data_IF_569050390668
#
_entry.id   IF_569050390668
#
_cell.length_a   1.000
_cell.length_b   1.000
_cell.length_c   1.000
_cell.angle_alpha   90.00
_cell.angle_beta   90.00
_cell.angle_gamma   90.00
#
_symmetry.space_group_name_H-M   'P 1'
#
loop_
_entity.id
_entity.type
_entity.pdbx_description
1 polymer ?
#
# COMPACT_ATOMS: atom_id res chain seq x y z
N UNK A 1 38.61 -37.97 25.86
CA UNK A 1 38.84 -36.77 25.06
C UNK A 1 38.51 -36.23 23.83
N UNK A 2 38.07 -36.85 23.16
CA UNK A 2 37.94 -36.15 21.60
C UNK A 2 36.31 -35.73 21.94
N UNK A 3 35.52 -36.82 22.71
CA UNK A 3 34.17 -36.22 22.95
C UNK A 3 34.28 -34.89 23.79
N UNK A 4 34.82 -34.20 24.31
CA UNK A 4 34.84 -33.00 24.95
C UNK A 4 35.08 -31.94 23.87
N UNK A 5 35.69 -31.88 22.79
CA UNK A 5 35.91 -31.22 21.65
C UNK A 5 34.67 -31.15 21.21
N UNK A 6 33.82 -32.10 20.69
CA UNK A 6 32.19 -32.41 19.80
C UNK A 6 31.73 -31.70 20.58
N UNK A 7 31.16 -31.30 22.05
CA UNK A 7 30.37 -30.43 22.68
C UNK A 7 30.60 -29.24 22.62
N UNK A 8 32.18 -29.34 22.53
CA UNK A 8 32.26 -27.40 22.63
C UNK A 8 31.75 -27.05 21.34
N UNK A 9 31.84 -27.70 20.26
CA UNK A 9 31.85 -27.39 18.80
C UNK A 9 30.03 -27.29 18.85
N UNK A 10 29.35 -27.89 19.38
CA UNK A 10 28.07 -27.62 19.36
C UNK A 10 27.84 -26.85 20.62
N UNK A 11 28.28 -26.46 20.75
CA UNK A 11 27.67 -25.33 21.76
C UNK A 11 28.06 -24.41 21.00
N UNK A 12 28.71 -23.93 20.51
CA UNK A 12 29.25 -22.51 19.33
C UNK A 12 27.89 -22.21 18.45
N UNK A 13 27.83 -23.61 17.85
CA UNK A 13 26.96 -23.62 17.24
C UNK A 13 25.60 -22.81 17.54
N UNK A 14 25.05 -23.15 18.30
CA UNK A 14 23.93 -22.93 19.38
C UNK A 14 23.97 -21.44 19.44
N UNK A 15 24.68 -21.05 19.85
CA UNK A 15 24.61 -19.31 19.94
C UNK A 15 24.24 -18.86 18.63
N UNK A 16 25.27 -19.26 17.82
CA UNK A 16 25.28 -18.34 16.70
C UNK A 16 23.50 -18.28 16.20
N UNK A 17 23.34 -19.52 15.77
CA UNK A 17 21.63 -19.60 15.45
C UNK A 17 20.62 -18.58 16.20
N UNK A 18 21.22 -18.45 17.57
CA UNK A 18 19.87 -17.74 18.59
C UNK A 18 20.22 -16.39 17.66
N UNK A 19 21.21 -15.95 18.26
CA UNK A 19 21.19 -14.43 17.85
C UNK A 19 20.80 -14.26 16.80
N UNK A 20 20.70 -14.85 15.64
CA UNK A 20 20.32 -13.87 14.14
C UNK A 20 18.35 -14.19 14.30
N UNK A 21 17.89 -15.36 14.27
CA UNK A 21 16.63 -15.09 14.74
C UNK A 21 15.84 -14.53 14.79
N UNK A 22 15.49 -14.55 16.01
CA UNK A 22 14.70 -13.53 16.83
C UNK A 22 14.45 -12.45 16.15
N UNK A 23 15.26 -11.61 16.05
CA UNK A 23 15.41 -10.29 15.84
C UNK A 23 14.60 -10.00 14.14
N UNK A 24 14.73 -11.21 12.74
CA UNK A 24 14.45 -10.85 12.40
C UNK A 24 12.69 -10.85 12.13
N UNK A 25 12.75 -12.22 12.63
CA UNK A 25 11.18 -11.98 12.85
C UNK A 25 10.01 -11.31 13.18
N UNK A 26 10.60 -10.50 14.16
CA UNK A 26 9.64 -9.73 14.51
C UNK A 26 9.61 -8.40 14.36
N UNK A 27 10.72 -8.23 13.05
CA UNK A 27 10.59 -7.08 12.80
C UNK A 27 9.80 -6.84 11.40
N UNK A 28 8.59 -7.69 10.88
CA UNK A 28 8.16 -7.03 9.77
C UNK A 28 6.77 -5.97 9.98
N UNK A 29 6.91 -4.94 9.73
CA UNK A 29 5.93 -4.25 10.07
C UNK A 29 4.92 -3.97 9.54
N UNK A 30 3.63 -4.10 9.79
CA UNK A 30 2.21 -4.55 8.81
C UNK A 30 2.10 -3.09 7.96
N UNK A 31 1.52 -2.96 6.87
CA UNK A 31 1.85 -1.65 6.37
C UNK A 31 0.61 -1.96 5.16
N UNK A 32 -0.11 -0.39 4.53
CA UNK A 32 -1.20 -0.87 3.63
C UNK A 32 -0.20 -0.55 1.90
N UNK A 33 -0.76 -1.43 1.21
CA UNK A 33 -0.26 -1.88 0.15
C UNK A 33 -1.55 -1.50 -0.87
N UNK A 34 -1.06 -0.57 -2.17
CA UNK A 34 -1.90 -0.60 -3.08
C UNK A 34 -1.70 -1.03 -4.47
N UNK A 35 -2.78 -1.50 -5.15
CA UNK A 35 -2.32 -2.18 -6.23
C UNK A 35 -2.26 -1.06 -7.38
N UNK A 36 -2.28 0.55 -6.77
CA UNK A 36 -1.83 1.51 -7.95
C UNK A 36 -0.54 2.20 -7.22
N UNK A 37 0.03 2.91 -7.92
CA UNK A 37 0.37 4.07 -7.64
C UNK A 37 0.19 5.29 -6.93
N UNK A 38 0.95 5.87 -6.57
CA UNK A 38 0.50 6.93 -5.69
C UNK A 38 0.66 8.13 -5.92
N UNK A 39 0.41 8.10 -7.14
CA UNK A 39 -0.30 8.94 -8.54
C UNK A 39 -1.22 8.01 -9.26
N UNK A 40 -2.53 8.42 -9.36
CA UNK A 40 -3.09 8.15 -10.51
C UNK A 40 -4.16 8.84 -10.92
N UNK A 41 -4.12 8.55 -12.17
CA UNK A 41 -5.16 9.28 -13.14
C UNK A 41 -6.97 8.71 -13.40
N UNK A 42 -7.63 9.20 -13.51
CA UNK A 42 -9.08 8.50 -13.59
C UNK A 42 -9.79 9.63 -14.16
N UNK A 43 -10.69 9.27 -15.03
CA UNK A 43 -11.30 10.34 -16.19
C UNK A 43 -12.63 10.44 -15.26
N UNK A 44 -13.17 11.73 -15.30
CA UNK A 44 -13.96 12.29 -14.91
C UNK A 44 -15.35 11.15 -15.46
N UNK A 45 -16.29 10.86 -14.17
CA UNK A 45 -17.46 9.75 -14.70
C UNK A 45 -17.04 8.31 -13.99
N UNK A 46 -15.95 8.08 -14.29
CA UNK A 46 -15.41 6.72 -14.10
C UNK A 46 -15.02 6.53 -12.87
N UNK A 47 -14.37 5.22 -12.42
CA UNK A 47 -13.95 4.52 -11.37
C UNK A 47 -12.88 3.90 -11.41
N UNK A 48 -11.94 3.93 -10.64
CA UNK A 48 -10.95 3.41 -10.20
C UNK A 48 -10.65 2.83 -8.61
N UNK A 49 -10.32 1.35 -8.85
CA UNK A 49 -10.06 0.58 -7.52
C UNK A 49 -8.61 0.29 -7.16
N UNK A 50 -8.49 1.21 -5.88
CA UNK A 50 -7.14 1.19 -5.81
C UNK A 50 -6.19 -0.14 -5.16
N UNK A 51 -7.32 -0.76 -5.09
CA UNK A 51 -6.66 -2.30 -4.43
C UNK A 51 -6.09 -2.50 -3.62
N UNK A 52 -6.72 -1.80 -2.46
CA UNK A 52 -5.57 -1.49 -1.12
C UNK A 52 -5.68 -2.93 -0.44
N UNK A 53 -4.90 -2.97 0.23
CA UNK A 53 -4.91 -4.40 1.27
C UNK A 53 -3.74 -4.07 2.39
N UNK A 54 -4.23 -4.76 3.54
CA UNK A 54 -3.22 -4.37 4.57
C UNK A 54 -1.85 -5.71 4.59
N UNK A 55 -0.76 -5.30 5.02
CA UNK A 55 0.23 -6.40 4.71
C UNK A 55 0.81 -7.02 6.34
N UNK A 56 1.22 -7.79 7.00
CA UNK A 56 1.42 -8.74 7.99
C UNK A 56 0.42 -8.27 9.05
N UNK A 57 -0.77 -7.86 8.65
CA UNK A 57 -1.71 -7.73 9.54
C UNK A 57 -3.19 -7.51 9.68
N UNK A 58 -4.10 -8.33 9.51
CA UNK A 58 -5.61 -8.05 8.58
C UNK A 58 -6.18 -6.66 9.62
N UNK A 59 -6.20 -5.80 8.78
CA UNK A 59 -7.34 -4.17 9.66
C UNK A 59 -7.74 -3.61 8.42
N UNK A 60 -9.05 -3.33 8.90
CA UNK A 60 -9.70 -2.64 7.70
C UNK A 60 -8.94 -1.22 7.83
N UNK A 61 -9.32 -1.08 5.84
CA UNK A 61 -8.99 0.34 5.58
C UNK A 61 -9.89 1.27 5.73
N UNK A 62 -9.31 2.46 6.03
CA UNK A 62 -10.64 3.71 5.80
C UNK A 62 -10.21 4.00 5.23
N UNK A 63 -11.12 4.71 4.03
CA UNK A 63 -10.43 6.00 3.11
C UNK A 63 -11.38 7.17 2.98
N UNK A 64 -10.64 8.35 2.74
CA UNK A 64 -11.08 9.62 3.15
C UNK A 64 -10.36 9.83 2.05
N UNK A 65 -11.51 11.17 1.35
CA UNK A 65 -10.90 12.26 0.20
C UNK A 65 -10.67 13.53 0.64
N UNK A 66 -9.88 13.98 0.23
CA UNK A 66 -9.38 15.74 0.43
C UNK A 66 -10.70 16.36 0.31
N UNK A 67 -10.92 16.06 -1.47
CA UNK A 67 -12.01 17.01 -2.19
C UNK A 67 -13.23 15.93 -2.82
N UNK A 68 -13.70 15.82 -2.18
CA UNK A 68 -15.38 15.02 -2.48
C UNK A 68 -16.11 15.48 -3.89
N UNK A 69 -15.83 16.70 -3.94
CA UNK A 69 -16.02 17.37 -5.27
C UNK A 69 -15.58 17.03 -6.39
N UNK A 70 -14.27 16.36 -6.51
CA UNK A 70 -13.46 16.02 -7.21
C UNK A 70 -13.42 14.62 -6.86
N UNK A 71 -13.22 13.79 -6.64
CA UNK A 71 -13.44 12.33 -6.12
C UNK A 71 -13.77 12.20 -4.96
N UNK A 72 -14.54 11.03 -5.37
CA UNK A 72 -15.10 10.40 -3.82
C UNK A 72 -14.39 8.70 -3.90
N UNK A 73 -14.15 8.55 -2.75
CA UNK A 73 -13.71 6.54 -2.03
C UNK A 73 -14.86 5.79 -1.56
N UNK A 74 -15.19 5.12 -1.92
CA UNK A 74 -15.81 3.95 -1.42
C UNK A 74 -15.47 3.17 -0.07
N UNK A 75 -16.15 2.95 0.81
CA UNK A 75 -15.40 1.71 1.91
C UNK A 75 -14.66 0.54 1.06
N UNK A 76 -15.03 -0.05 0.11
CA UNK A 76 -14.22 -0.71 -0.62
C UNK A 76 -12.78 -0.38 -1.62
N UNK A 77 -12.55 0.95 -1.06
CA UNK A 77 -11.52 1.89 -2.20
C UNK A 77 -11.57 1.37 -3.81
N UNK A 78 -13.02 2.19 -3.77
CA UNK A 78 -12.95 2.63 -5.32
C UNK A 78 -13.38 4.42 -5.69
N UNK A 79 -12.48 4.56 -6.10
CA UNK A 79 -12.13 5.71 -6.26
C UNK A 79 -13.23 6.22 -7.67
N UNK A 80 -14.28 6.70 -7.21
CA UNK A 80 -14.68 8.01 -8.28
C UNK A 80 -14.86 9.32 -8.63
N UNK A 81 -14.12 9.74 -9.70
CA UNK A 81 -14.41 10.71 -10.28
C UNK A 81 -15.29 11.20 -10.64
N UNK A 82 -15.69 12.93 -10.18
CA UNK A 82 -16.70 13.78 -10.41
C UNK A 82 -16.39 14.76 -10.96
N UNK A 83 -15.82 15.26 -10.81
CA UNK A 83 -15.54 16.55 -11.25
C UNK A 83 -13.69 16.70 -12.04
N UNK A 84 -13.31 17.24 -12.87
CA UNK A 84 -12.30 17.64 -13.14
C UNK A 84 -10.97 18.20 -11.63
N UNK A 85 -9.70 17.96 -11.48
CA UNK A 85 -9.04 18.71 -10.44
C UNK A 85 -7.95 17.27 -9.79
N UNK A 86 -7.60 18.03 -8.64
CA UNK A 86 -6.96 17.17 -7.75
C UNK A 86 -7.35 16.34 -6.84
N UNK A 87 -7.54 15.12 -6.01
CA UNK A 87 -7.95 14.93 -4.91
C UNK A 87 -6.91 14.05 -4.29
N UNK A 88 -6.31 13.82 -2.96
CA UNK A 88 -6.12 13.14 -2.19
C UNK A 88 -6.59 11.80 -1.54
N UNK A 89 -6.81 10.97 -1.84
CA UNK A 89 -7.59 9.95 -0.92
C UNK A 89 -6.24 9.37 0.44
N UNK A 90 -6.96 9.26 1.11
CA UNK A 90 -6.16 8.70 2.22
C UNK A 90 -6.53 7.67 2.53
N UNK A 91 -5.89 6.72 3.15
CA UNK A 91 -6.13 5.28 3.57
C UNK A 91 -5.53 5.15 5.08
N UNK A 92 -6.33 4.58 5.89
CA UNK A 92 -5.74 4.83 7.53
C UNK A 92 -6.13 3.05 8.01
N UNK A 93 -5.28 2.94 8.70
CA UNK A 93 -5.16 1.23 8.94
C UNK A 93 -4.73 1.03 10.25
N UNK A 94 -6.12 0.71 11.39
CA UNK A 94 -5.15 0.64 12.95
C UNK A 94 -3.99 0.26 13.06
N UNK A 95 -2.99 0.74 13.73
CA UNK A 95 -1.30 0.32 13.83
C UNK A 95 -0.51 0.16 12.62
N UNK A 96 -0.87 1.41 11.49
CA UNK A 96 -0.29 1.38 10.61
C UNK A 96 -0.21 2.90 9.97
N UNK A 97 1.23 2.58 9.22
CA UNK A 97 1.48 3.99 8.66
C UNK A 97 0.08 4.64 7.83
N UNK A 98 -0.39 5.29 7.59
CA UNK A 98 -1.11 6.32 6.08
C UNK A 98 -0.58 6.07 5.52
N UNK A 99 -1.31 5.82 4.25
CA UNK A 99 -0.88 6.01 2.70
C UNK A 99 -1.96 6.86 1.86
N UNK A 100 -1.34 7.93 1.24
CA UNK A 100 -2.11 8.41 0.32
C UNK A 100 -2.08 8.17 -0.94
N UNK A 101 -2.68 8.57 -1.63
CA UNK A 101 -2.83 8.45 -3.17
C UNK A 101 -3.54 9.45 -3.66
N UNK A 102 -2.63 10.38 -4.75
CA UNK A 102 -3.04 11.43 -5.34
C UNK A 102 -3.61 11.29 -6.58
N UNK A 103 -5.41 11.69 -6.58
CA UNK A 103 -5.62 11.42 -7.73
C UNK A 103 -6.29 12.41 -9.12
N UNK A 104 -5.93 12.47 -9.58
CA UNK A 104 -6.16 13.45 -11.28
C UNK A 104 -7.30 13.01 -11.83
N UNK A 105 -8.15 13.67 -11.83
CA UNK A 105 -9.09 13.57 -12.58
C UNK A 105 -9.42 14.56 -13.36
N UNK A 106 -9.32 13.65 -15.03
CA UNK A 106 -9.24 14.85 -16.09
C UNK A 106 -10.75 14.32 -16.88
N UNK A 107 -11.04 15.49 -17.91
CA UNK A 107 -11.83 15.00 -18.70
C UNK A 107 -11.69 13.74 -19.62
N UNK A 108 -12.81 13.19 -19.93
CA UNK A 108 -12.49 12.60 -21.19
C UNK A 108 -12.43 12.98 -22.44
N UNK A 109 -11.13 12.37 -23.24
CA UNK A 109 -11.36 12.88 -24.43
C UNK A 109 -12.40 12.68 -25.28
N UNK A 110 -12.86 12.81 -25.90
CA UNK A 110 -14.05 12.16 -26.86
C UNK A 110 -13.24 12.89 -28.44
N UNK A 111 -12.84 12.84 -28.34
CA UNK A 111 -12.88 13.59 -30.10
C UNK A 111 -10.96 13.70 -30.26
N UNK A 112 -10.49 12.96 -30.13
CA UNK A 112 -9.12 13.06 -30.21
C UNK A 112 -8.92 13.51 -31.98
N UNK A 113 -9.15 14.24 -32.46
CA UNK A 113 -8.82 14.53 -33.52
C UNK A 113 -7.36 14.50 -33.80
N UNK A 114 -6.74 13.65 -34.21
CA UNK A 114 -5.43 13.68 -34.66
C UNK A 114 -4.94 14.55 -35.65
N UNK A 115 -5.77 15.58 -36.30
CA UNK A 115 -5.52 16.10 -36.91
C UNK A 115 -4.54 16.29 -37.46
N UNK A 116 -3.73 15.98 -36.96
CA UNK A 116 -2.43 16.13 -37.79
C UNK A 116 -2.78 16.38 -38.60
N UNK A 117 -3.17 16.46 -39.68
CA UNK A 117 -3.20 16.85 -40.29
C UNK A 117 -1.72 17.18 -40.45
#
# INVERSE_FOLDING_TARGET
MKKKITAFLMSVCLLAVMTAEPVHAASKKAYIKTGVSSKVTVLCGKTLNLKAKTVNKKKKITYKSSKKSVATVSSKGIVKGKKYGTAVITLKASGMSTKKVKVYVRKPVTSIKLTSK
#
